data_IF_844917951846
#
_entry.id   IF_844917951846
#
_cell.length_a   1.000
_cell.length_b   1.000
_cell.length_c   1.000
_cell.angle_alpha   90.00
_cell.angle_beta   90.00
_cell.angle_gamma   90.00
#
_symmetry.space_group_name_H-M   'P 1'
#
loop_
_entity.id
_entity.type
_entity.pdbx_description
1 polymer ?
#
# COMPACT_ATOMS: atom_id res chain seq x y z
N UNK A 1 18.08 -49.85 -28.03
CA UNK A 1 17.89 -48.23 -28.45
C UNK A 1 16.39 -48.28 -28.74
N UNK A 2 15.79 -47.25 -28.39
CA UNK A 2 14.41 -46.70 -28.97
C UNK A 2 14.59 -45.72 -29.99
N UNK A 3 13.40 -45.34 -30.47
CA UNK A 3 13.74 -44.23 -31.77
C UNK A 3 13.02 -42.78 -30.98
N UNK A 4 13.49 -41.56 -31.70
CA UNK A 4 13.26 -40.02 -31.21
C UNK A 4 11.76 -40.04 -31.83
N UNK A 5 11.27 -38.47 -31.29
CA UNK A 5 10.51 -37.13 -31.55
C UNK A 5 9.04 -37.20 -31.82
N UNK A 6 8.32 -36.67 -31.08
CA UNK A 6 7.63 -35.37 -31.74
C UNK A 6 6.71 -34.90 -30.86
N UNK A 7 7.32 -33.50 -30.39
CA UNK A 7 5.97 -32.03 -30.16
C UNK A 7 5.62 -32.07 -28.98
N UNK A 8 5.70 -30.75 -28.33
CA UNK A 8 4.80 -29.94 -27.52
C UNK A 8 3.36 -29.94 -27.53
N UNK A 9 2.51 -29.42 -26.44
CA UNK A 9 1.59 -28.57 -26.12
C UNK A 9 0.90 -28.74 -24.67
N UNK A 10 0.90 -27.58 -23.30
CA UNK A 10 0.31 -27.72 -22.54
C UNK A 10 -1.07 -26.69 -22.92
N UNK A 11 -1.89 -26.39 -21.77
CA UNK A 11 -2.53 -27.86 -21.08
C UNK A 11 -4.19 -27.49 -21.38
N UNK A 12 -5.13 -28.10 -21.15
CA UNK A 12 -6.82 -28.21 -21.34
C UNK A 12 -7.76 -27.63 -20.14
N UNK A 13 -7.42 -26.47 -20.13
CA UNK A 13 -8.33 -25.50 -19.07
C UNK A 13 -9.89 -26.12 -19.35
N UNK A 14 -10.51 -27.09 -18.87
CA UNK A 14 -11.98 -27.23 -18.19
C UNK A 14 -12.40 -28.12 -17.58
N UNK A 15 -12.63 -27.67 -16.18
CA UNK A 15 -13.87 -28.04 -15.38
C UNK A 15 -13.49 -27.20 -13.73
N UNK A 16 -13.72 -26.51 -13.81
CA UNK A 16 -14.20 -26.01 -12.58
C UNK A 16 -15.24 -24.63 -12.40
N UNK A 17 -16.58 -24.76 -13.06
CA UNK A 17 -17.37 -23.36 -12.70
C UNK A 17 -18.71 -23.98 -11.91
N UNK A 18 -18.01 -24.64 -10.51
CA UNK A 18 -18.60 -24.61 -9.46
C UNK A 18 -19.31 -23.13 -9.11
N UNK A 19 -20.45 -23.06 -8.99
CA UNK A 19 -21.76 -22.01 -7.92
C UNK A 19 -21.41 -21.70 -7.44
N UNK A 20 -21.10 -20.06 -7.24
CA UNK A 20 -21.34 -18.84 -6.19
C UNK A 20 -22.54 -18.15 -6.52
N UNK A 21 -24.08 -18.58 -6.01
CA UNK A 21 -24.94 -17.70 -6.10
C UNK A 21 -25.51 -17.35 -5.05
N UNK A 22 -24.98 -16.24 -3.99
CA UNK A 22 -25.55 -15.70 -2.97
C UNK A 22 -25.34 -14.34 -2.70
N UNK A 23 -26.34 -13.79 -3.40
CA UNK A 23 -27.01 -12.05 -2.94
C UNK A 23 -26.37 -11.00 -2.88
N UNK A 24 -26.57 -10.35 -3.97
CA UNK A 24 -26.81 -8.66 -4.25
C UNK A 24 -28.42 -7.97 -3.65
N UNK A 25 -28.01 -8.31 -2.55
CA UNK A 25 -29.15 -7.05 -1.88
C UNK A 25 -28.68 -6.70 -0.65
N UNK A 26 -28.26 -5.16 -0.88
CA UNK A 26 -29.61 -4.18 -0.08
C UNK A 26 -29.04 -2.41 -0.23
N UNK A 27 -29.20 -1.86 -1.07
CA UNK A 27 -29.02 -0.55 -1.33
C UNK A 27 -29.86 0.19 -0.62
N UNK A 28 -29.54 0.67 0.73
CA UNK A 28 -30.89 1.13 1.62
C UNK A 28 -30.05 2.52 1.65
N UNK A 29 -30.84 3.42 1.06
CA UNK A 29 -30.94 5.09 0.61
C UNK A 29 -31.39 5.37 2.14
N UNK A 30 -30.68 5.74 3.46
CA UNK A 30 -31.67 5.90 4.53
C UNK A 30 -31.32 7.73 4.84
N UNK A 31 -32.07 8.61 4.43
CA UNK A 31 -32.73 9.70 4.68
C UNK A 31 -32.23 9.96 5.84
N UNK A 32 -32.18 11.62 5.90
CA UNK A 32 -31.39 12.23 7.43
C UNK A 32 -32.34 12.31 8.11
N UNK A 33 -32.23 12.00 9.65
CA UNK A 33 -33.45 12.43 10.68
C UNK A 33 -32.43 12.28 11.65
N UNK A 34 -32.34 13.47 12.50
CA UNK A 34 -32.51 13.99 13.83
C UNK A 34 -32.87 13.52 15.19
N UNK A 35 -31.86 12.42 15.65
CA UNK A 35 -32.34 11.94 16.80
C UNK A 35 -31.25 11.85 17.64
N UNK A 36 -31.38 13.03 18.98
CA UNK A 36 -30.01 12.92 19.79
C UNK A 36 -30.58 11.70 21.39
N UNK A 37 -29.35 10.70 20.88
CA UNK A 37 -29.58 9.82 21.64
C UNK A 37 -28.26 10.07 22.87
N UNK A 38 -28.33 10.60 23.74
CA UNK A 38 -27.09 10.50 24.96
C UNK A 38 -26.16 9.22 24.94
N UNK A 39 -25.50 8.86 24.42
CA UNK A 39 -24.44 7.96 24.51
C UNK A 39 -23.58 8.14 26.22
N UNK A 40 -24.33 7.36 26.94
CA UNK A 40 -23.23 7.45 28.24
C UNK A 40 -22.21 6.43 28.00
N UNK A 41 -20.78 7.46 27.58
CA UNK A 41 -19.77 6.75 27.38
C UNK A 41 -19.13 6.26 29.19
N UNK A 42 -18.84 4.87 29.29
CA UNK A 42 -18.55 4.29 30.25
C UNK A 42 -16.59 4.40 30.10
N UNK A 43 -16.65 5.46 30.19
CA UNK A 43 -14.83 5.08 30.29
C UNK A 43 -14.20 3.57 31.13
N UNK A 44 -14.39 2.68 30.05
CA UNK A 44 -13.17 1.81 31.06
C UNK A 44 -11.94 2.42 31.07
N UNK A 45 -11.56 2.76 32.42
CA UNK A 45 -10.20 3.45 32.16
C UNK A 45 -8.71 1.76 32.06
N UNK A 46 -9.06 1.59 30.82
CA UNK A 46 -7.89 1.28 30.37
C UNK A 46 -6.22 1.79 31.25
N UNK A 47 -5.58 0.62 32.01
CA UNK A 47 -4.28 0.90 32.70
C UNK A 47 -3.65 1.36 32.02
N UNK A 48 -2.51 2.65 31.95
CA UNK A 48 -1.85 2.21 31.26
C UNK A 48 -0.76 1.34 30.94
N UNK A 49 0.02 1.21 29.64
CA UNK A 49 0.70 -0.27 29.39
C UNK A 49 1.67 0.29 29.77
N UNK A 50 3.00 -0.07 30.42
CA UNK A 50 4.34 0.44 30.85
C UNK A 50 5.36 1.30 30.01
N UNK A 51 6.04 1.95 31.11
CA UNK A 51 6.74 3.57 29.70
C UNK A 51 7.68 3.05 28.51
N UNK A 52 7.87 1.37 28.34
CA UNK A 52 8.82 1.54 26.99
C UNK A 52 7.97 1.36 25.72
N UNK A 53 6.08 1.60 25.67
CA UNK A 53 5.67 1.56 24.88
C UNK A 53 4.95 3.04 24.30
N UNK A 54 5.37 3.23 22.55
CA UNK A 54 4.95 3.90 21.62
C UNK A 54 6.12 5.33 21.80
N UNK A 55 6.92 5.35 21.38
CA UNK A 55 7.66 6.85 20.52
C UNK A 55 6.21 7.27 19.89
N UNK A 56 6.30 8.86 20.01
CA UNK A 56 5.29 9.14 19.07
C UNK A 56 5.65 9.05 17.48
N UNK A 57 4.91 9.01 16.86
CA UNK A 57 5.01 8.35 15.16
C UNK A 57 6.26 9.74 14.90
N UNK A 58 7.26 9.19 14.71
CA UNK A 58 8.26 9.61 14.05
C UNK A 58 7.78 10.71 12.92
N UNK A 59 7.78 11.11 12.66
CA UNK A 59 7.44 12.16 11.26
C UNK A 59 8.87 11.92 10.94
N UNK A 60 8.62 11.04 9.40
CA UNK A 60 9.97 10.49 9.03
C UNK A 60 10.96 12.01 8.58
N UNK A 61 12.22 11.73 8.94
CA UNK A 61 13.02 12.83 8.49
C UNK A 61 13.48 12.86 7.35
N UNK A 62 13.13 14.54 7.06
CA UNK A 62 13.77 14.92 5.66
C UNK A 62 14.92 13.72 4.68
N UNK A 63 14.06 12.82 3.73
CA UNK A 63 14.94 11.87 3.44
C UNK A 63 13.92 11.17 1.84
N UNK A 64 14.99 10.61 0.57
CA UNK A 64 14.34 10.28 -0.15
C UNK A 64 13.53 9.02 -0.26
N UNK A 65 12.32 9.41 -0.45
CA UNK A 65 11.25 8.44 -0.79
C UNK A 65 11.74 7.01 -0.80
N UNK A 66 12.28 7.14 -2.07
CA UNK A 66 12.72 5.57 -3.17
C UNK A 66 13.55 5.00 -1.85
N UNK A 67 14.27 5.50 -1.07
CA UNK A 67 15.69 5.07 -0.42
C UNK A 67 14.87 4.43 1.08
N UNK A 68 14.26 5.15 1.37
CA UNK A 68 13.55 4.62 2.49
C UNK A 68 12.22 3.19 2.24
N UNK A 69 11.45 3.34 0.94
CA UNK A 69 11.19 2.47 0.38
C UNK A 69 11.11 0.89 0.39
N UNK A 70 12.68 1.36 -0.16
CA UNK A 70 13.84 0.23 -0.43
C UNK A 70 14.68 -0.44 1.17
N UNK A 71 14.94 0.35 1.72
CA UNK A 71 15.00 -0.22 3.24
C UNK A 71 13.79 -1.14 3.51
N UNK A 72 12.78 -0.54 3.47
CA UNK A 72 11.77 -1.58 4.55
C UNK A 72 11.96 -2.97 3.16
N UNK A 73 11.30 -2.95 2.12
CA UNK A 73 11.71 -4.31 1.59
C UNK A 73 12.73 -4.78 1.88
N UNK A 74 13.54 -4.29 1.93
CA UNK A 74 15.03 -5.40 2.50
C UNK A 74 14.86 -5.77 3.98
N UNK A 75 14.30 -5.29 4.45
CA UNK A 75 13.82 -5.58 6.26
C UNK A 75 12.78 -6.48 6.21
N UNK A 76 11.75 -6.30 5.12
CA UNK A 76 10.71 -6.91 5.11
C UNK A 76 10.90 -8.62 4.41
N UNK A 77 11.58 -8.64 4.08
CA UNK A 77 12.18 -10.03 3.51
C UNK A 77 13.42 -11.00 4.18
N UNK A 78 13.54 -10.26 5.90
CA UNK A 78 13.94 -10.83 6.92
C UNK A 78 12.62 -11.24 7.93
N UNK A 79 12.05 -10.14 7.95
CA UNK A 79 10.92 -10.02 9.35
C UNK A 79 9.62 -10.90 8.70
N UNK A 80 8.93 -11.25 7.53
CA UNK A 80 8.05 -11.56 6.81
C UNK A 80 6.52 -10.66 7.27
N UNK A 81 6.81 -9.73 8.39
CA UNK A 81 5.56 -8.93 8.14
C UNK A 81 5.97 -7.41 7.87
N UNK A 82 4.83 -6.40 7.37
CA UNK A 82 4.95 -5.09 7.61
C UNK A 82 5.22 -4.28 8.31
N UNK A 83 4.14 -4.66 9.47
CA UNK A 83 4.26 -3.86 10.63
C UNK A 83 5.77 -3.44 11.33
N UNK A 84 6.44 -5.12 11.46
CA UNK A 84 7.79 -5.32 11.69
C UNK A 84 8.55 -4.19 11.19
N UNK A 85 8.85 -4.80 9.46
CA UNK A 85 9.56 -4.07 8.94
C UNK A 85 9.56 -2.46 9.21
N UNK A 86 8.47 -1.87 9.31
CA UNK A 86 8.35 -0.54 9.79
C UNK A 86 8.75 0.09 10.93
N UNK A 87 8.45 -0.64 12.23
CA UNK A 87 9.08 -0.26 13.04
C UNK A 87 10.94 -0.34 13.23
N UNK A 88 11.48 -1.02 12.66
CA UNK A 88 12.55 -1.41 12.58
C UNK A 88 13.43 -0.56 11.47
N UNK A 89 12.31 0.38 10.65
CA UNK A 89 12.91 1.69 9.80
C UNK A 89 12.67 2.68 10.76
N UNK A 90 12.03 2.98 11.64
CA UNK A 90 11.71 3.88 12.23
C UNK A 90 10.73 4.81 11.29
N UNK A 91 10.15 4.07 10.37
CA UNK A 91 8.80 4.52 9.70
C UNK A 91 7.40 4.67 9.70
N UNK A 92 6.78 5.79 9.43
CA UNK A 92 5.08 5.48 9.55
C UNK A 92 4.29 4.87 8.08
N UNK A 93 2.90 3.70 8.29
CA UNK A 93 2.75 3.73 7.41
C UNK A 93 2.29 4.35 6.13
N UNK A 94 1.94 5.23 7.10
CA UNK A 94 1.03 6.45 6.08
C UNK A 94 1.85 7.08 5.14
N UNK A 95 3.23 7.16 5.64
CA UNK A 95 4.56 7.94 4.73
C UNK A 95 4.80 6.69 3.75
N UNK A 96 4.94 5.31 4.25
CA UNK A 96 5.20 4.60 3.11
C UNK A 96 3.88 4.54 1.81
N UNK A 97 3.09 4.16 2.41
CA UNK A 97 1.51 4.64 1.82
C UNK A 97 1.40 5.92 0.78
N UNK A 98 1.94 7.03 1.05
CA UNK A 98 1.47 7.96 0.57
C UNK A 98 3.04 8.32 -0.65
N UNK A 99 4.10 7.43 -0.26
CA UNK A 99 5.55 7.07 -0.87
C UNK A 99 5.33 6.51 -1.77
N UNK A 100 4.96 5.58 -2.17
CA UNK A 100 4.87 3.88 -2.31
C UNK A 100 4.77 3.67 -4.15
N UNK A 101 3.86 4.74 -4.77
CA UNK A 101 3.50 5.07 -6.10
C UNK A 101 4.92 5.62 -6.85
N UNK A 102 5.44 6.60 -6.23
CA UNK A 102 6.72 7.13 -6.67
C UNK A 102 7.62 6.60 -6.63
N UNK A 103 8.02 5.75 -5.21
CA UNK A 103 9.35 4.93 -5.05
C UNK A 103 8.99 3.56 -6.18
N UNK A 104 8.21 3.17 -6.15
CA UNK A 104 7.61 1.39 -7.38
C UNK A 104 8.20 2.10 -8.84
N UNK A 105 7.58 3.08 -9.06
CA UNK A 105 7.81 3.59 -10.54
C UNK A 105 9.15 3.69 -10.92
N UNK A 106 9.82 4.12 -9.83
CA UNK A 106 11.42 3.62 -10.20
C UNK A 106 12.28 3.11 -10.15
N UNK A 107 11.01 1.65 -9.17
CA UNK A 107 12.00 0.49 -9.19
C UNK A 107 11.62 -0.34 -10.28
N UNK A 108 10.45 -0.04 -11.29
CA UNK A 108 9.85 -0.77 -12.34
C UNK A 108 10.33 -0.36 -13.57
N UNK A 109 10.23 1.44 -13.68
CA UNK A 109 10.64 1.87 -14.88
C UNK A 109 11.83 3.23 -14.30
N UNK A 110 12.97 3.41 -14.14
CA UNK A 110 13.62 4.39 -13.93
C UNK A 110 13.47 5.45 -15.26
N UNK A 111 13.19 5.29 -15.77
CA UNK A 111 13.20 6.14 -17.64
C UNK A 111 11.87 6.78 -17.25
N UNK A 112 10.58 6.37 -17.25
CA UNK A 112 9.78 6.92 -16.89
C UNK A 112 9.82 8.03 -15.47
N UNK A 113 10.49 7.85 -14.56
CA UNK A 113 10.75 8.17 -13.71
C UNK A 113 11.41 9.31 -13.86
N UNK A 114 12.47 9.54 -15.07
CA UNK A 114 13.28 10.47 -14.99
C UNK A 114 12.35 11.39 -15.62
N UNK A 115 11.78 11.44 -16.66
CA UNK A 115 10.59 12.43 -17.17
C UNK A 115 9.57 13.26 -16.39
N UNK A 116 8.92 12.47 -15.17
CA UNK A 116 8.14 12.86 -14.19
C UNK A 116 8.94 14.44 -13.21
N UNK A 117 10.60 14.20 -13.80
CA UNK A 117 11.26 14.76 -12.59
C UNK A 117 11.40 16.52 -13.18
N UNK A 118 10.52 17.52 -12.20
CA UNK A 118 10.52 18.75 -12.62
C UNK A 118 12.19 19.24 -13.01
N UNK A 119 11.39 19.77 -14.25
CA UNK A 119 13.01 20.71 -14.76
C UNK A 119 12.81 22.19 -15.03
N UNK A 120 13.43 22.90 -14.05
CA UNK A 120 13.15 24.40 -13.83
C UNK A 120 13.25 25.02 -15.63
N UNK A 121 14.00 24.06 -16.44
CA UNK A 121 14.42 25.29 -17.85
C UNK A 121 13.31 24.53 -18.94
N UNK A 122 12.27 23.56 -18.79
CA UNK A 122 10.79 23.54 -18.98
C UNK A 122 9.99 23.74 -18.59
N UNK A 123 9.63 23.11 -17.53
CA UNK A 123 8.29 22.90 -16.65
C UNK A 123 8.00 24.36 -16.23
N UNK A 124 8.17 25.32 -16.94
CA UNK A 124 7.54 27.10 -16.33
C UNK A 124 6.23 27.20 -16.82
N UNK A 125 5.43 28.10 -15.85
CA UNK A 125 3.65 28.09 -16.07
C UNK A 125 3.84 28.26 -17.81
N UNK A 126 4.22 29.80 -18.16
CA UNK A 126 4.08 29.66 -19.52
C UNK A 126 3.91 28.26 -20.36
N UNK A 127 4.53 27.44 -20.25
CA UNK A 127 4.72 26.38 -21.06
C UNK A 127 3.18 25.49 -20.80
N UNK A 128 2.54 25.46 -19.85
CA UNK A 128 1.45 24.97 -19.87
C UNK A 128 -0.04 25.59 -20.00
N UNK A 129 0.20 27.15 -20.44
CA UNK A 129 -0.53 27.95 -20.85
C UNK A 129 -1.38 28.12 -22.02
N UNK A 130 -1.00 26.90 -22.66
CA UNK A 130 -1.63 26.84 -24.24
C UNK A 130 -3.39 26.84 -24.91
#
# INVERSE_FOLDING_TARGET
MPKAKKKNQVPKEESRMELIKEDLDDLSDSSDSDVVIPKKKQHSIRNPASPDAAVPGQRASGGCPYCRYKKVLKTFGRVRTMSEAFRINNVDRGTIKMTAPIAELKIVDPDTFKTLKFDPAIDTLLSFAK
#
